data_IF_430543553784
#
_entry.id   IF_430543553784
#
_cell.length_a   1.000
_cell.length_b   1.000
_cell.length_c   1.000
_cell.angle_alpha   90.00
_cell.angle_beta   90.00
_cell.angle_gamma   90.00
#
_symmetry.space_group_name_H-M   'P 1'
#
loop_
_entity.id
_entity.type
_entity.pdbx_description
1 polymer ?
#
# COMPACT_ATOMS: atom_id res chain seq x y z
N UNK A 1 21.46 3.27 31.23
CA UNK A 1 20.98 1.91 30.82
C UNK A 1 19.66 2.11 31.00
N UNK A 2 18.89 2.23 30.11
CA UNK A 2 17.52 1.79 29.57
C UNK A 2 17.24 0.74 29.49
N UNK A 3 16.59 0.28 30.05
CA UNK A 3 15.90 -1.70 29.67
C UNK A 3 14.28 -1.27 29.10
N UNK A 4 14.19 -1.59 27.89
CA UNK A 4 13.51 -1.56 26.67
C UNK A 4 12.53 -2.60 26.95
N UNK A 5 11.43 -2.72 27.78
CA UNK A 5 10.21 -3.51 28.13
C UNK A 5 9.52 -3.44 26.77
N UNK A 6 9.50 -4.91 26.02
CA UNK A 6 8.62 -5.60 25.12
C UNK A 6 7.70 -5.80 25.89
N UNK A 7 7.24 -5.06 25.27
CA UNK A 7 5.21 -5.57 25.50
C UNK A 7 4.73 -6.34 23.53
N UNK A 8 4.21 -7.65 24.41
CA UNK A 8 3.98 -8.11 23.26
C UNK A 8 2.61 -8.03 22.85
N UNK A 9 2.51 -6.88 22.08
CA UNK A 9 1.02 -6.70 21.42
C UNK A 9 0.77 -8.26 20.76
N UNK A 10 -0.26 -8.75 20.79
CA UNK A 10 -1.02 -9.75 20.10
C UNK A 10 -1.48 -9.47 18.60
N UNK A 11 -0.59 -9.33 17.62
CA UNK A 11 -1.49 -8.87 16.22
C UNK A 11 -1.86 -10.51 15.84
N UNK A 12 -3.41 -10.28 15.82
CA UNK A 12 -4.39 -11.55 15.40
C UNK A 12 -3.96 -11.44 13.37
N UNK A 13 -2.79 -12.17 13.11
CA UNK A 13 -2.29 -12.42 11.73
C UNK A 13 -1.81 -13.40 11.77
N UNK A 14 -2.05 -13.96 10.03
CA UNK A 14 -1.19 -15.49 9.91
C UNK A 14 -0.35 -14.76 9.49
N UNK A 15 0.84 -14.84 10.28
CA UNK A 15 1.94 -14.48 9.41
C UNK A 15 2.28 -16.27 8.62
N UNK A 16 2.32 -15.66 7.11
CA UNK A 16 2.87 -16.36 6.01
C UNK A 16 3.88 -17.51 6.67
N UNK A 17 3.83 -18.55 6.66
CA UNK A 17 4.85 -19.68 7.04
C UNK A 17 5.76 -19.91 5.36
N UNK A 18 6.92 -18.98 5.21
CA UNK A 18 7.94 -19.47 4.05
C UNK A 18 8.61 -20.51 3.91
N UNK A 19 8.16 -21.64 3.50
CA UNK A 19 8.84 -22.67 2.98
C UNK A 19 9.79 -22.82 2.06
N UNK A 20 11.19 -22.68 2.29
CA UNK A 20 12.10 -22.46 1.65
C UNK A 20 12.62 -23.65 1.07
N UNK A 21 12.04 -24.16 -0.05
CA UNK A 21 12.48 -25.82 -0.76
C UNK A 21 13.55 -25.47 -1.74
N UNK A 22 14.66 -23.94 -1.42
CA UNK A 22 15.52 -23.91 -2.53
C UNK A 22 15.92 -22.68 -1.76
N UNK A 23 17.79 -22.18 -1.84
CA UNK A 23 17.99 -20.88 -1.08
C UNK A 23 17.46 -19.87 -2.41
N UNK A 24 18.03 -20.66 -3.23
CA UNK A 24 18.14 -19.66 -4.68
C UNK A 24 16.45 -18.92 -4.70
N UNK A 25 15.45 -19.92 -4.43
CA UNK A 25 13.99 -19.41 -4.55
C UNK A 25 13.36 -18.66 -3.56
N UNK A 26 13.26 -17.85 -2.94
CA UNK A 26 12.71 -17.60 -2.22
C UNK A 26 11.21 -16.90 -2.17
N UNK A 27 9.79 -17.39 -1.77
CA UNK A 27 8.60 -16.78 -1.92
C UNK A 27 8.18 -16.58 -0.65
N UNK A 28 7.74 -15.45 -0.61
CA UNK A 28 7.03 -14.63 0.97
C UNK A 28 5.71 -14.60 0.44
N UNK A 29 4.98 -14.37 1.11
CA UNK A 29 3.30 -14.56 1.16
C UNK A 29 2.75 -13.71 2.56
N UNK A 30 1.69 -12.50 2.06
CA UNK A 30 1.27 -12.18 3.05
C UNK A 30 -0.47 -12.16 2.66
N UNK A 31 -1.21 -12.93 3.83
CA UNK A 31 -2.64 -12.80 3.53
C UNK A 31 -3.42 -12.10 4.03
N UNK A 32 -4.52 -11.79 4.10
CA UNK A 32 -5.79 -11.15 4.82
C UNK A 32 -5.91 -9.96 4.57
N UNK A 33 -5.56 -10.00 3.39
CA UNK A 33 -5.09 -7.93 2.87
C UNK A 33 -6.58 -7.59 3.00
N UNK A 34 -6.63 -6.26 3.72
CA UNK A 34 -7.55 -5.22 4.10
C UNK A 34 -8.18 -4.78 2.43
N UNK A 35 -9.26 -5.27 1.81
CA UNK A 35 -9.84 -4.37 -0.10
C UNK A 35 -9.64 -3.49 0.62
N UNK A 36 -9.95 -2.21 -0.19
CA UNK A 36 -10.48 -0.86 -0.03
C UNK A 36 -11.63 -0.63 -0.65
N UNK A 37 -12.51 -0.32 0.11
CA UNK A 37 -13.71 -0.08 0.22
C UNK A 37 -14.22 0.49 -1.02
N UNK A 38 -15.00 -0.66 -1.52
CA UNK A 38 -15.65 -0.64 -2.84
C UNK A 38 -16.86 0.39 -2.75
N UNK A 39 -16.69 1.31 -3.52
CA UNK A 39 -18.26 1.87 -3.70
C UNK A 39 -19.15 1.16 -4.17
N UNK A 40 -20.74 1.16 -3.27
CA UNK A 40 -21.39 0.09 -3.36
C UNK A 40 -22.37 0.27 -4.89
N UNK A 41 -22.29 -0.75 -5.63
CA UNK A 41 -23.30 -0.74 -6.71
C UNK A 41 -24.23 -1.86 -6.41
N UNK A 42 -25.48 -1.40 -6.07
CA UNK A 42 -26.37 -2.31 -5.97
C UNK A 42 -26.64 -3.14 -6.81
N UNK A 43 -26.83 -4.60 -6.94
CA UNK A 43 -27.74 -5.44 -7.58
C UNK A 43 -27.71 -6.56 -6.61
N UNK A 44 -28.89 -6.92 -5.77
CA UNK A 44 -29.09 -8.40 -5.40
C UNK A 44 -29.56 -9.61 -6.14
N UNK A 45 -29.29 -10.60 -5.59
CA UNK A 45 -29.90 -12.20 -5.57
C UNK A 45 -29.47 -13.28 -4.55
N UNK A 46 -30.26 -13.69 -3.60
CA UNK A 46 -30.20 -14.26 -2.61
C UNK A 46 -30.98 -16.07 -2.90
N UNK A 47 -29.80 -16.99 -2.51
CA UNK A 47 -30.72 -18.29 -1.63
C UNK A 47 -30.00 -19.01 -1.05
N UNK A 48 -31.22 -19.32 0.57
CA UNK A 48 -30.45 -19.62 1.24
C UNK A 48 -30.74 -21.33 1.38
N UNK A 49 -29.75 -21.51 2.22
CA UNK A 49 -30.19 -23.21 2.63
C UNK A 49 -29.39 -23.17 3.76
N UNK A 50 -29.55 -23.49 4.82
CA UNK A 50 -29.40 -23.94 6.52
C UNK A 50 -28.82 -25.23 6.78
N UNK A 51 -27.81 -25.59 7.59
CA UNK A 51 -27.29 -26.41 7.90
C UNK A 51 -26.07 -25.91 9.36
N UNK A 52 -26.36 -26.54 10.04
CA UNK A 52 -25.93 -26.24 11.46
C UNK A 52 -24.65 -26.98 11.67
N UNK A 53 -23.45 -26.13 12.28
CA UNK A 53 -22.53 -26.63 12.51
C UNK A 53 -21.48 -25.95 13.59
N UNK A 54 -20.94 -25.55 14.56
CA UNK A 54 -20.98 -24.78 16.26
C UNK A 54 -19.95 -24.03 15.63
N UNK A 55 -20.12 -22.70 16.14
CA UNK A 55 -19.81 -21.81 16.02
C UNK A 55 -18.15 -20.89 16.97
N UNK A 56 -17.86 -20.25 16.50
CA UNK A 56 -17.17 -18.60 16.98
C UNK A 56 -17.32 -17.94 15.96
N UNK A 57 -17.86 -16.60 16.14
CA UNK A 57 -18.39 -15.57 15.80
C UNK A 57 -17.80 -14.89 14.65
N UNK A 58 -18.22 -15.35 13.63
CA UNK A 58 -17.77 -14.96 12.43
C UNK A 58 -18.67 -13.29 12.24
N UNK A 59 -17.70 -12.18 11.95
CA UNK A 59 -18.05 -10.82 11.81
C UNK A 59 -19.06 -10.76 10.41
N UNK A 60 -20.16 -10.85 9.92
CA UNK A 60 -21.32 -11.00 8.95
C UNK A 60 -20.57 -9.68 7.89
N UNK A 61 -20.08 -9.78 7.04
CA UNK A 61 -19.61 -9.23 5.81
C UNK A 61 -19.99 -10.34 4.27
N UNK A 62 -20.54 -10.18 3.71
CA UNK A 62 -21.11 -11.13 3.06
C UNK A 62 -20.08 -11.60 2.05
N UNK A 63 -19.12 -12.52 1.59
CA UNK A 63 -18.39 -13.38 0.71
C UNK A 63 -17.27 -12.53 -0.14
N UNK A 64 -16.83 -11.28 0.82
CA UNK A 64 -15.36 -10.43 0.08
C UNK A 64 -14.29 -11.95 0.04
N UNK A 65 -13.79 -12.40 -1.01
CA UNK A 65 -12.68 -13.14 -1.37
C UNK A 65 -11.44 -12.97 -0.40
N UNK A 66 -10.78 -13.79 -0.12
CA UNK A 66 -9.23 -13.48 0.27
C UNK A 66 -8.72 -13.07 0.05
N UNK A 67 -8.37 -11.60 0.22
CA UNK A 67 -6.71 -11.31 -0.68
C UNK A 67 -5.70 -11.74 0.14
N UNK A 68 -4.77 -12.11 -1.12
CA UNK A 68 -3.17 -12.59 -0.91
C UNK A 68 -2.54 -12.11 -1.43
N UNK A 69 -1.36 -11.38 -1.15
CA UNK A 69 -0.14 -10.80 -1.93
C UNK A 69 1.18 -12.06 -1.78
N UNK A 70 2.01 -12.07 -2.39
CA UNK A 70 2.71 -13.03 -2.86
C UNK A 70 4.00 -12.56 -3.92
N UNK A 71 5.35 -12.76 -3.44
CA UNK A 71 5.99 -11.94 -4.19
C UNK A 71 7.71 -13.09 -4.09
N UNK A 72 8.13 -13.04 -5.32
CA UNK A 72 9.25 -14.41 -5.33
C UNK A 72 10.64 -13.58 -5.58
N UNK A 73 11.65 -14.42 -5.27
CA UNK A 73 12.73 -13.76 -4.85
C UNK A 73 13.37 -12.62 -6.70
N UNK A 74 13.12 -13.28 -7.87
CA UNK A 74 13.14 -12.79 -9.02
C UNK A 74 12.52 -11.84 -9.27
N UNK A 75 11.92 -11.10 -8.13
CA UNK A 75 10.94 -9.73 -8.70
C UNK A 75 9.69 -9.85 -8.88
N UNK A 76 9.34 -10.92 -8.99
CA UNK A 76 7.54 -11.05 -8.78
C UNK A 76 6.69 -10.88 -7.73
N UNK A 77 5.76 -10.03 -8.20
CA UNK A 77 4.92 -9.70 -6.92
C UNK A 77 3.74 -9.77 -7.76
N UNK A 78 2.86 -10.56 -6.72
CA UNK A 78 1.55 -11.12 -7.42
C UNK A 78 0.50 -10.71 -6.38
N UNK A 79 -1.05 -10.48 -6.52
CA UNK A 79 -1.88 -10.13 -5.92
C UNK A 79 -3.30 -11.32 -6.49
N UNK A 80 -3.24 -11.95 -5.32
CA UNK A 80 -5.08 -13.04 -5.36
C UNK A 80 -5.74 -13.21 -4.80
N UNK A 81 -6.93 -13.25 -5.45
CA UNK A 81 -7.97 -13.12 -4.69
C UNK A 81 -8.94 -14.75 -4.44
N UNK A 82 -9.12 -15.27 -3.75
CA UNK A 82 -9.74 -16.69 -3.90
C UNK A 82 -8.91 -17.64 -4.47
N UNK A 83 -7.34 -17.11 -4.52
CA UNK A 83 -6.70 -17.88 -5.63
C UNK A 83 -6.37 -17.89 -6.63
N UNK A 84 -7.40 -16.91 -7.25
CA UNK A 84 -7.26 -15.93 -8.22
C UNK A 84 -6.72 -15.06 -8.37
N UNK A 85 -5.27 -15.62 -9.64
CA UNK A 85 -4.32 -14.21 -9.90
C UNK A 85 -5.46 -12.73 -10.14
N UNK A 86 -5.28 -11.92 -9.48
CA UNK A 86 -6.05 -10.57 -9.85
C UNK A 86 -4.58 -9.32 -10.78
N UNK A 87 -3.80 -9.68 -10.32
CA UNK A 87 -2.39 -9.07 -11.28
C UNK A 87 -1.07 -9.36 -10.72
N UNK A 88 -0.40 -9.62 -11.92
CA UNK A 88 1.75 -9.64 -11.73
C UNK A 88 2.18 -8.39 -11.74
N UNK A 89 3.31 -8.03 -11.08
CA UNK A 89 4.65 -6.86 -11.85
C UNK A 89 5.48 -7.51 -11.38
N UNK A 90 5.86 -7.39 -12.71
CA UNK A 90 7.59 -7.64 -12.27
C UNK A 90 8.13 -6.67 -12.24
N UNK A 91 9.52 -6.75 -11.15
CA UNK A 91 10.29 -5.64 -10.89
C UNK A 91 11.42 -6.13 -10.88
N UNK A 92 12.74 -5.08 -11.16
CA UNK A 92 14.17 -5.57 -11.31
C UNK A 92 14.61 -5.57 -10.08
N UNK A 93 14.29 -5.46 -9.22
CA UNK A 93 15.30 -5.67 -7.74
C UNK A 93 14.60 -7.20 -7.11
N UNK A 94 15.77 -8.12 -6.50
CA UNK A 94 15.16 -8.96 -5.71
C UNK A 94 14.51 -8.69 -4.31
N UNK A 95 13.60 -8.82 -4.65
CA UNK A 95 11.93 -8.95 -3.10
C UNK A 95 12.47 -9.26 -2.35
N UNK A 96 12.65 -9.35 -0.91
CA UNK A 96 13.10 -10.09 -0.23
C UNK A 96 12.30 -10.18 1.20
N UNK A 97 11.57 -8.73 1.42
CA UNK A 97 10.58 -8.90 2.45
C UNK A 97 9.27 -8.00 1.61
N UNK A 98 7.99 -8.84 2.23
CA UNK A 98 6.56 -8.28 1.89
C UNK A 98 6.12 -8.66 3.11
N UNK A 99 5.22 -6.98 3.07
CA UNK A 99 3.88 -6.86 4.50
C UNK A 99 2.61 -5.80 3.66
N UNK A 100 1.79 -6.08 4.65
CA UNK A 100 0.60 -4.99 3.93
C UNK A 100 0.42 -4.16 5.24
N UNK A 101 0.00 -2.89 4.51
CA UNK A 101 -0.15 -1.54 5.67
C UNK A 101 -1.16 -0.45 4.69
N UNK A 102 -1.64 -0.18 5.57
CA UNK A 102 -2.30 0.90 4.80
C UNK A 102 -1.58 1.92 4.56
N UNK A 103 -1.09 2.89 4.02
CA UNK A 103 0.19 3.84 3.82
C UNK A 103 -1.26 4.99 3.18
N UNK A 104 -2.02 5.02 2.98
CA UNK A 104 -2.78 6.03 2.00
C UNK A 104 -3.63 6.76 3.46
N UNK A 105 -4.10 5.65 4.42
CA UNK A 105 -5.55 5.88 5.15
C UNK A 105 -6.37 5.66 4.74
N UNK A 106 -6.74 5.09 3.03
CA UNK A 106 -8.15 4.71 2.73
C UNK A 106 -8.64 3.58 3.38
N UNK A 107 -8.05 2.82 4.53
CA UNK A 107 -8.69 1.58 4.75
C UNK A 107 -8.44 0.61 4.43
N UNK A 108 -7.57 0.63 2.86
CA UNK A 108 -7.37 -0.55 2.24
C UNK A 108 -6.26 -0.74 2.54
N UNK A 109 -5.10 -1.70 2.55
CA UNK A 109 -4.14 -2.22 2.90
C UNK A 109 -3.46 -2.17 1.37
N UNK A 110 -2.50 -1.17 1.71
CA UNK A 110 -1.38 -1.75 0.37
C UNK A 110 0.15 -2.90 0.52
N UNK A 111 0.48 -3.24 -0.87
CA UNK A 111 1.71 -4.21 -0.85
C UNK A 111 2.86 -3.78 -0.26
N UNK A 112 3.48 -4.07 0.39
CA UNK A 112 5.10 -2.88 0.77
C UNK A 112 6.08 -3.91 0.68
N UNK A 113 6.72 -4.15 -0.28
CA UNK A 113 8.03 -4.83 -0.62
C UNK A 113 9.30 -4.45 -0.33
N UNK A 114 10.65 -4.58 -0.40
CA UNK A 114 11.47 -4.41 0.24
C UNK A 114 12.88 -4.92 -0.40
N UNK A 115 13.62 -4.62 -1.07
CA UNK A 115 14.84 -5.31 -2.07
C UNK A 115 16.20 -5.30 -1.08
N UNK A 116 16.60 -5.48 -1.68
CA UNK A 116 18.20 -5.79 -1.28
C UNK A 116 19.18 -4.58 -1.33
N UNK A 117 18.91 -4.05 -1.85
CA UNK A 117 19.59 -2.69 -2.54
C UNK A 117 18.81 -1.20 -1.50
N UNK A 118 18.07 -1.62 -1.08
CA UNK A 118 16.91 -0.71 -0.15
C UNK A 118 15.93 -0.23 -1.12
N UNK A 119 15.65 -0.32 -2.21
CA UNK A 119 14.74 0.04 -2.97
C UNK A 119 13.68 -0.60 -2.14
N UNK A 120 12.55 0.16 -1.97
CA UNK A 120 11.00 -0.24 -1.36
C UNK A 120 9.88 0.11 -2.40
N UNK A 121 9.06 -0.87 -2.72
CA UNK A 121 8.15 -0.76 -3.54
C UNK A 121 6.45 -0.91 -2.63
N UNK A 122 5.34 -0.09 -2.65
CA UNK A 122 4.42 -0.47 -2.24
C UNK A 122 3.29 0.07 -3.38
N UNK A 123 2.78 -1.10 -3.67
CA UNK A 123 1.54 -1.22 -4.18
C UNK A 123 0.28 -1.33 -3.91
N UNK A 124 -0.64 -0.90 -4.53
CA UNK A 124 -1.83 -0.83 -4.17
C UNK A 124 -2.62 -2.00 -5.12
N UNK A 125 -4.25 -2.38 -4.66
CA UNK A 125 -4.87 -3.16 -5.17
C UNK A 125 -5.13 -3.46 -6.19
N UNK A 126 -4.85 -1.84 -6.89
CA UNK A 126 -5.46 -1.38 -8.83
C UNK A 126 -3.95 -1.80 -9.31
N UNK A 127 -2.51 -2.40 -8.72
CA UNK A 127 -1.32 -2.03 -9.58
C UNK A 127 -0.60 -1.03 -9.67
N UNK A 128 -1.14 0.25 -8.89
CA UNK A 128 -0.42 1.36 -8.83
C UNK A 128 0.64 1.11 -8.24
N UNK A 129 1.90 1.59 -8.57
CA UNK A 129 3.38 1.56 -7.81
C UNK A 129 3.89 3.03 -7.68
N UNK A 130 4.30 2.80 -6.04
CA UNK A 130 5.19 3.99 -5.83
C UNK A 130 6.55 3.58 -5.73
N UNK A 131 7.47 3.83 -5.99
CA UNK A 131 9.02 3.55 -5.61
C UNK A 131 9.66 4.27 -4.46
N UNK A 132 10.48 3.73 -3.18
CA UNK A 132 11.26 4.73 -2.36
C UNK A 132 12.40 4.14 -2.52
N UNK A 133 13.39 4.92 -2.83
CA UNK A 133 14.72 4.09 -2.72
C UNK A 133 15.64 5.19 -1.06
N UNK A 134 15.86 4.07 -0.48
CA UNK A 134 16.28 4.10 0.99
C UNK A 134 18.08 4.41 0.81
N UNK A 135 18.65 4.38 0.05
CA UNK A 135 19.67 4.20 -0.47
C UNK A 135 21.07 3.89 -0.03
N UNK A 136 20.97 2.42 0.90
CA UNK A 136 21.36 1.96 1.41
C UNK A 136 21.09 -0.23 1.17
N UNK A 137 22.32 -1.08 0.92
CA UNK A 137 21.89 -2.36 1.55
C UNK A 137 20.95 -2.34 2.65
N UNK A 138 19.74 -3.12 2.54
CA UNK A 138 18.92 -3.68 3.61
C UNK A 138 19.49 -5.16 3.88
N UNK A 139 19.53 -5.56 4.86
CA UNK A 139 19.43 -6.74 5.53
C UNK A 139 18.16 -7.60 6.52
N UNK A 140 17.49 -6.45 6.88
CA UNK A 140 16.19 -6.65 7.33
C UNK A 140 15.23 -5.23 7.01
N UNK A 141 14.20 -5.86 6.80
CA UNK A 141 13.06 -5.21 6.51
C UNK A 141 11.37 -5.20 7.39
N UNK A 142 11.05 -3.96 8.04
CA UNK A 142 9.80 -4.99 8.87
C UNK A 142 8.62 -3.44 8.18
N UNK A 143 7.34 -3.86 8.08
CA UNK A 143 6.52 -2.58 8.14
C UNK A 143 4.76 -3.08 8.43
N UNK A 144 4.78 -2.07 9.02
CA UNK A 144 3.60 -2.04 9.76
C UNK A 144 2.75 -0.97 10.74
N UNK A 145 2.37 -1.03 11.95
CA UNK A 145 1.49 0.03 12.80
C UNK A 145 1.94 -0.07 13.95
N UNK A 146 2.88 0.59 13.97
CA UNK A 146 3.89 0.99 15.68
C UNK A 146 3.41 2.01 16.74
N UNK A 147 3.06 1.70 17.53
CA UNK A 147 2.35 2.36 18.42
C UNK A 147 4.04 3.54 19.26
N UNK A 148 3.51 4.80 19.46
CA UNK A 148 4.69 5.53 19.87
C UNK A 148 3.66 6.39 20.83
N UNK A 149 3.84 6.52 22.12
CA UNK A 149 2.55 7.22 22.87
C UNK A 149 1.43 7.66 22.61
N UNK A 150 0.98 6.00 22.55
CA UNK A 150 -0.66 5.77 22.45
C UNK A 150 -1.40 5.79 21.03
N UNK A 151 -0.15 6.23 20.42
CA UNK A 151 -0.74 6.49 18.87
C UNK A 151 -0.12 5.01 18.23
N UNK A 152 -0.90 4.11 17.10
CA UNK A 152 -0.55 3.37 16.10
C UNK A 152 -0.43 4.13 14.67
N UNK A 153 0.95 4.19 13.97
CA UNK A 153 1.10 5.03 13.09
C UNK A 153 2.07 3.95 12.10
N UNK A 154 1.67 3.79 10.91
CA UNK A 154 2.32 3.58 9.43
C UNK A 154 3.84 3.68 9.84
N UNK A 155 4.86 2.76 9.86
CA UNK A 155 6.01 3.06 9.96
C UNK A 155 6.94 1.88 9.29
N UNK A 156 8.05 2.09 8.10
CA UNK A 156 8.73 1.53 7.82
C UNK A 156 10.08 1.58 8.69
N UNK A 157 10.32 0.18 8.65
CA UNK A 157 11.86 -0.21 9.36
C UNK A 157 12.89 -0.75 8.81
N UNK A 158 13.86 -0.09 8.70
CA UNK A 158 15.16 -0.78 7.90
C UNK A 158 16.51 -1.23 8.74
N UNK A 159 16.78 -2.25 8.73
CA UNK A 159 18.29 -2.66 8.93
C UNK A 159 19.45 -2.63 7.75
N UNK A 160 20.33 -2.11 8.26
CA UNK A 160 20.84 -1.98 7.23
C UNK A 160 22.63 -3.07 7.58
N UNK A 161 23.40 -3.71 7.21
CA UNK A 161 24.36 -4.26 6.73
C UNK A 161 25.70 -4.15 7.98
N UNK A 162 25.17 -2.36 8.13
CA UNK A 162 26.52 -1.93 9.24
C UNK A 162 25.55 -1.90 10.55
N UNK A 163 24.32 -2.74 10.65
CA UNK A 163 24.26 -2.74 12.02
C UNK A 163 23.38 -1.52 12.20
N UNK A 164 22.84 -0.40 11.57
CA UNK A 164 22.36 0.57 11.92
C UNK A 164 20.62 0.35 11.47
N UNK A 165 19.74 0.76 12.46
CA UNK A 165 18.53 0.51 12.08
C UNK A 165 18.02 2.30 12.25
N UNK A 166 17.17 1.98 10.58
CA UNK A 166 16.10 3.31 10.84
C UNK A 166 14.66 3.27 10.34
N UNK A 167 14.04 4.14 11.19
CA UNK A 167 12.59 4.16 11.40
C UNK A 167 11.86 5.30 10.82
N UNK A 168 11.31 4.96 9.68
CA UNK A 168 10.72 5.80 9.23
C UNK A 168 9.02 5.85 9.59
N UNK A 169 8.49 7.11 10.00
CA UNK A 169 7.14 6.99 11.51
C UNK A 169 6.76 8.00 10.63
N UNK A 170 5.27 7.52 10.62
CA UNK A 170 4.01 7.85 10.03
C UNK A 170 3.97 8.36 8.55
N UNK A 171 4.72 7.36 8.17
CA UNK A 171 4.36 7.21 6.43
C UNK A 171 2.96 7.12 5.60
N UNK A 172 3.03 8.66 4.92
CA UNK A 172 1.48 8.81 4.39
C UNK A 172 1.42 9.35 3.12
N UNK A 173 1.05 8.14 2.04
CA UNK A 173 1.28 8.85 0.57
C UNK A 173 -0.03 9.40 0.49
N UNK A 174 -0.10 10.66 -0.39
CA UNK A 174 -1.45 11.11 -0.17
C UNK A 174 -1.91 10.97 -1.77
N UNK A 175 -1.06 9.88 -2.45
CA UNK A 175 -2.01 9.05 -3.62
C UNK A 175 -1.07 8.43 -4.06
N UNK A 176 -1.33 6.77 -4.33
CA UNK A 176 -0.51 6.14 -5.04
C UNK A 176 -0.68 5.90 -6.69
N UNK A 177 -2.02 6.50 -7.13
CA UNK A 177 -1.75 6.17 -8.92
C UNK A 177 -1.57 7.65 -8.93
N UNK A 178 -1.04 7.76 -10.17
CA UNK A 178 -0.44 9.15 -10.60
C UNK A 178 -1.65 10.14 -11.25
N UNK A 179 -2.06 10.91 -10.25
CA UNK A 179 -3.39 11.87 -10.37
C UNK A 179 -2.97 13.00 -11.37
N UNK A 180 -3.53 13.11 -12.66
CA UNK A 180 -3.08 14.05 -13.51
C UNK A 180 -3.80 15.13 -12.90
N UNK A 181 -3.56 16.56 -13.17
CA UNK A 181 -4.18 17.70 -12.28
C UNK A 181 -5.58 17.86 -13.33
N UNK A 182 -5.58 17.53 -14.01
CA UNK A 182 -7.15 17.80 -15.08
C UNK A 182 -7.85 16.34 -14.02
N UNK A 183 -7.81 15.44 -13.73
CA UNK A 183 -8.49 14.27 -12.99
C UNK A 183 -8.36 14.86 -11.35
N UNK A 184 -7.61 15.52 -10.68
CA UNK A 184 -7.74 16.00 -9.53
C UNK A 184 -8.65 17.27 -9.46
N UNK A 185 -8.67 18.08 -10.68
CA UNK A 185 -10.14 19.20 -11.03
C UNK A 185 -11.56 18.76 -11.10
N UNK A 186 -11.75 17.41 -11.49
CA UNK A 186 -12.72 16.49 -11.15
C UNK A 186 -13.05 16.04 -10.14
N UNK A 187 -12.30 15.90 -9.34
CA UNK A 187 -12.91 14.95 -8.30
C UNK A 187 -12.85 15.94 -6.57
N UNK A 188 -12.51 16.81 -7.00
CA UNK A 188 -12.89 18.04 -5.43
C UNK A 188 -11.69 17.96 -5.05
N UNK A 189 -10.86 18.15 -5.66
CA UNK A 189 -9.42 17.68 -4.60
C UNK A 189 -8.88 19.46 -4.58
N UNK A 190 -9.71 19.95 -5.41
CA UNK A 190 -9.18 22.12 -5.43
C UNK A 190 -10.38 22.69 -4.94
N UNK A 191 -9.98 23.76 -4.69
CA UNK A 191 -11.34 24.89 -3.96
C UNK A 191 -12.20 25.18 -4.90
N UNK A 192 -13.75 24.72 -4.33
CA UNK A 192 -14.51 25.27 -5.51
C UNK A 192 -14.18 26.61 -6.26
N UNK A 193 -14.00 28.02 -6.20
CA UNK A 193 -13.24 29.17 -6.51
C UNK A 193 -12.19 28.36 -7.78
N UNK A 194 -11.50 27.94 -7.55
CA UNK A 194 -10.33 27.47 -8.59
C UNK A 194 -11.34 26.73 -9.54
N UNK A 195 -12.31 25.29 -9.16
CA UNK A 195 -12.73 25.16 -10.38
C UNK A 195 -13.48 25.61 -10.82
N UNK A 196 -14.21 26.65 -10.37
CA UNK A 196 -15.34 27.38 -11.34
C UNK A 196 -14.91 28.53 -12.49
N UNK A 197 -12.81 28.90 -11.44
CA UNK A 197 -12.25 29.97 -13.04
C UNK A 197 -11.72 29.08 -13.99
N UNK A 198 -11.59 27.46 -13.36
CA UNK A 198 -11.25 26.80 -14.74
C UNK A 198 -12.38 26.37 -15.52
N UNK A 199 -13.35 25.94 -15.00
CA UNK A 199 -14.58 25.81 -15.71
C UNK A 199 -14.78 26.88 -16.62
N UNK A 200 -15.00 28.20 -16.52
CA UNK A 200 -14.81 29.33 -17.07
C UNK A 200 -14.53 29.72 -18.23
N UNK A 201 -12.75 29.18 -18.36
CA UNK A 201 -11.44 29.04 -19.16
C UNK A 201 -11.99 28.17 -20.34
N UNK A 202 -11.53 28.85 -21.51
CA UNK A 202 -11.39 27.86 -23.20
C UNK A 202 -10.03 27.75 -23.43
N UNK A 203 -10.51 26.17 -23.84
CA UNK A 203 -9.19 25.11 -23.99
C UNK A 203 -7.79 26.09 -24.33
N UNK A 204 -7.78 27.13 -25.08
CA UNK A 204 -6.60 28.00 -25.07
C UNK A 204 -5.64 28.00 -23.64
N UNK A 205 -7.06 29.26 -22.99
CA UNK A 205 -6.48 29.99 -21.93
C UNK A 205 -6.25 28.57 -20.60
N UNK A 206 -6.72 27.40 -20.85
CA UNK A 206 -6.42 26.46 -19.83
C UNK A 206 -5.48 25.78 -20.22
N UNK A 207 -4.48 25.61 -21.21
CA UNK A 207 -3.20 25.23 -22.02
C UNK A 207 -2.27 26.22 -21.53
N UNK A 208 -2.43 27.38 -21.64
CA UNK A 208 -2.00 28.77 -21.53
C UNK A 208 -1.58 28.95 -19.50
N UNK A 209 -2.50 28.57 -19.13
CA UNK A 209 -2.39 28.82 -17.63
C UNK A 209 -1.46 27.55 -16.74
N UNK A 210 -1.55 26.27 -17.43
CA UNK A 210 -0.87 25.20 -17.03
C UNK A 210 0.15 25.75 -17.37
N UNK A 211 0.84 26.19 -18.06
CA UNK A 211 2.20 26.18 -18.72
C UNK A 211 2.33 27.56 -17.63
N UNK A 212 2.20 28.31 -17.46
CA UNK A 212 2.90 29.54 -16.88
C UNK A 212 3.01 29.08 -15.87
N UNK A 213 1.89 28.06 -14.75
CA UNK A 213 2.01 27.93 -13.37
C UNK A 213 3.24 26.09 -13.51
N UNK A 214 3.24 25.79 -14.21
CA UNK A 214 4.22 25.04 -14.09
C UNK A 214 5.74 25.47 -14.79
N UNK A 215 5.67 26.65 -15.86
CA UNK A 215 7.16 26.96 -16.36
C UNK A 215 7.25 28.03 -16.07
N UNK A 216 6.82 28.86 -15.23
CA UNK A 216 6.94 30.38 -15.14
C UNK A 216 8.33 30.69 -14.47
N UNK A 217 8.99 31.33 -14.88
CA UNK A 217 10.53 31.49 -13.95
C UNK A 217 9.88 32.36 -13.05
N UNK A 218 10.38 31.81 -11.33
CA UNK A 218 9.97 32.65 -10.66
C UNK A 218 10.88 33.80 -10.44
N UNK A 219 10.27 34.85 -10.93
CA UNK A 219 11.23 36.12 -10.44
C UNK A 219 11.08 36.30 -8.99
N UNK A 220 12.11 35.88 -8.47
CA UNK A 220 12.18 36.66 -6.98
C UNK A 220 11.36 37.88 -6.54
N UNK A 221 11.09 38.32 -6.16
CA UNK A 221 11.03 39.58 -4.95
C UNK A 221 11.65 39.94 -3.25
#
# INVERSE_FOLDING_TARGET
MVELTYQKGSVDGIIGVVQRRNPIVGTEIVGNITPAPQSIDHSSSSSSSSGNQVGRKGDGTGLCGTLTALCTLDGSIKLLKDENKQWELQVDHSIFSLHCLDTTGCGGDEIVGCAWDGMTYIVDQKRNVVKFNFGENVCAFSAGKYGCEGRDVPCLVYTTFHGQIFIYRNVTLPSIPSTNMLQSLKTNDFPVEVRQKWDSFTDVQKRTHIRDCLYAPHSQS
#
